data_IF_397231677968
#
_entry.id   IF_397231677968
#
_cell.length_a   1.000
_cell.length_b   1.000
_cell.length_c   1.000
_cell.angle_alpha   90.00
_cell.angle_beta   90.00
_cell.angle_gamma   90.00
#
_symmetry.space_group_name_H-M   'P 1'
#
loop_
_entity.id
_entity.type
_entity.pdbx_description
1 polymer ?
#
# COMPACT_ATOMS: atom_id res chain seq x y z
N UNK A 1 -34.16 -43.86 -56.02
CA UNK A 1 -33.39 -42.80 -55.41
C UNK A 1 -33.52 -42.67 -53.99
N UNK A 2 -32.22 -42.57 -53.41
CA UNK A 2 -32.84 -42.08 -51.77
C UNK A 2 -32.90 -40.84 -51.37
N UNK A 3 -33.04 -40.41 -49.98
CA UNK A 3 -32.46 -39.68 -49.06
C UNK A 3 -34.40 -39.29 -48.67
N UNK A 4 -34.02 -39.52 -47.34
CA UNK A 4 -34.22 -38.13 -46.32
C UNK A 4 -33.73 -38.26 -45.29
N UNK A 5 -32.85 -38.26 -44.44
CA UNK A 5 -32.28 -38.41 -43.65
C UNK A 5 -32.38 -37.04 -42.68
N UNK A 6 -33.12 -36.38 -41.81
CA UNK A 6 -32.31 -36.50 -40.18
C UNK A 6 -32.76 -34.40 -40.51
N UNK A 7 -33.28 -34.08 -39.39
CA UNK A 7 -32.55 -32.63 -38.85
C UNK A 7 -33.59 -32.36 -37.95
N UNK A 8 -33.72 -33.42 -36.35
CA UNK A 8 -34.64 -32.72 -35.04
C UNK A 8 -33.96 -32.42 -34.30
N UNK A 9 -32.66 -31.55 -33.86
CA UNK A 9 -32.19 -31.06 -32.88
C UNK A 9 -31.53 -29.57 -32.89
N UNK A 10 -32.92 -28.58 -32.73
CA UNK A 10 -32.09 -27.00 -32.64
C UNK A 10 -33.05 -26.40 -31.33
N UNK A 11 -33.97 -27.07 -30.63
CA UNK A 11 -34.65 -26.73 -29.49
C UNK A 11 -33.87 -26.46 -28.19
N UNK A 12 -32.75 -27.04 -28.09
CA UNK A 12 -32.19 -27.19 -26.60
C UNK A 12 -31.34 -26.08 -26.53
N UNK A 13 -30.85 -25.94 -27.65
CA UNK A 13 -29.39 -24.97 -26.87
C UNK A 13 -29.76 -23.40 -27.01
N UNK A 14 -30.97 -22.92 -27.62
CA UNK A 14 -31.52 -21.65 -27.57
C UNK A 14 -31.63 -21.44 -25.79
N UNK A 15 -32.38 -22.42 -24.91
CA UNK A 15 -32.85 -22.76 -24.16
C UNK A 15 -31.86 -22.13 -22.76
N UNK A 16 -31.01 -22.98 -23.06
CA UNK A 16 -29.78 -22.95 -22.17
C UNK A 16 -28.89 -21.76 -22.38
N UNK A 17 -29.13 -21.37 -23.69
CA UNK A 17 -28.15 -19.64 -23.94
C UNK A 17 -29.09 -18.54 -23.08
N UNK A 18 -29.90 -19.10 -23.19
CA UNK A 18 -31.06 -17.93 -22.88
C UNK A 18 -30.60 -17.81 -21.17
N UNK A 19 -30.79 -18.76 -20.53
CA UNK A 19 -30.52 -19.44 -18.96
C UNK A 19 -29.33 -18.81 -18.52
N UNK A 20 -28.05 -19.06 -19.15
CA UNK A 20 -26.90 -18.98 -18.92
C UNK A 20 -26.52 -16.97 -18.92
N UNK A 21 -27.15 -16.59 -19.98
CA UNK A 21 -27.57 -15.15 -19.94
C UNK A 21 -27.82 -14.30 -18.76
N UNK A 22 -29.26 -14.64 -18.36
CA UNK A 22 -29.67 -14.59 -17.20
C UNK A 22 -28.85 -14.82 -16.15
N UNK A 23 -28.32 -15.79 -15.69
CA UNK A 23 -26.77 -15.82 -14.33
C UNK A 23 -26.05 -15.05 -14.28
N UNK A 24 -25.18 -14.68 -15.26
CA UNK A 24 -24.10 -13.68 -15.19
C UNK A 24 -24.32 -12.25 -15.78
N UNK A 25 -25.99 -11.94 -15.57
CA UNK A 25 -25.74 -9.98 -15.40
C UNK A 25 -24.60 -9.57 -14.93
N UNK A 26 -23.28 -9.15 -15.36
CA UNK A 26 -22.22 -7.95 -15.13
C UNK A 26 -23.03 -6.79 -14.39
N UNK A 27 -23.46 -6.85 -13.51
CA UNK A 27 -23.51 -5.09 -12.74
C UNK A 27 -22.52 -4.07 -12.94
N UNK A 28 -22.73 -3.90 -14.14
CA UNK A 28 -21.96 -2.96 -14.42
C UNK A 28 -21.90 -1.25 -13.02
N UNK A 29 -20.31 -1.67 -12.79
CA UNK A 29 -20.00 -0.85 -11.43
C UNK A 29 -20.85 0.28 -11.51
N UNK A 30 -21.52 0.81 -10.45
CA UNK A 30 -22.30 1.68 -10.03
C UNK A 30 -21.31 3.01 -9.55
N UNK A 31 -20.34 3.24 -9.42
CA UNK A 31 -19.76 4.23 -9.08
C UNK A 31 -17.73 3.81 -9.57
N UNK A 32 -17.23 4.66 -9.77
CA UNK A 32 -15.60 4.40 -10.93
C UNK A 32 -14.69 3.87 -9.66
N UNK A 33 -15.24 4.17 -7.81
CA UNK A 33 -14.31 3.57 -7.21
C UNK A 33 -14.44 2.14 -7.27
N UNK A 34 -15.16 1.46 -7.25
CA UNK A 34 -15.57 -0.03 -7.19
C UNK A 34 -14.65 -0.27 -8.49
N UNK A 35 -14.85 0.35 -9.76
CA UNK A 35 -13.77 -0.54 -10.70
C UNK A 35 -12.22 -0.02 -10.23
N UNK A 36 -11.84 0.86 -9.71
CA UNK A 36 -10.70 1.41 -10.05
C UNK A 36 -10.25 1.15 -8.52
N UNK A 37 -10.82 1.04 -7.04
CA UNK A 37 -10.12 0.65 -5.88
C UNK A 37 -10.30 -1.00 -5.56
N UNK A 38 -11.07 -1.68 -6.49
CA UNK A 38 -11.35 -3.31 -6.23
C UNK A 38 -10.24 -4.09 -6.66
N UNK A 39 -9.98 -3.45 -7.69
CA UNK A 39 -8.11 -4.49 -8.13
C UNK A 39 -7.38 -4.67 -7.08
N UNK A 40 -7.18 -3.80 -6.31
CA UNK A 40 -5.97 -3.73 -5.00
C UNK A 40 -6.82 -4.07 -3.98
N UNK A 41 -7.89 -3.51 -3.71
CA UNK A 41 -8.16 -3.61 -2.32
C UNK A 41 -9.60 -4.06 -2.45
N UNK A 42 -10.13 -5.04 -1.26
CA UNK A 42 -11.86 -5.22 -1.29
C UNK A 42 -12.26 -3.81 -0.89
N UNK A 43 -13.37 -3.80 -0.97
CA UNK A 43 -14.44 -2.37 -0.93
C UNK A 43 -14.73 -2.76 0.64
N UNK A 44 -14.69 -3.67 1.30
CA UNK A 44 -14.99 -3.66 2.67
C UNK A 44 -13.76 -2.98 3.72
N UNK A 45 -12.54 -3.21 2.92
CA UNK A 45 -11.43 -2.51 3.49
C UNK A 45 -11.63 -1.22 3.55
N UNK A 46 -11.97 -0.75 2.02
CA UNK A 46 -11.98 0.82 1.65
C UNK A 46 -12.52 1.48 3.00
N UNK A 47 -13.70 0.99 3.49
CA UNK A 47 -15.08 1.44 3.34
C UNK A 47 -15.16 1.26 5.42
N UNK A 48 -13.91 0.27 5.69
CA UNK A 48 -14.03 -0.31 6.83
C UNK A 48 -13.91 0.45 7.99
N UNK A 49 -13.31 2.10 8.08
CA UNK A 49 -13.13 3.06 8.63
C UNK A 49 -13.63 4.34 8.04
N UNK A 50 -14.68 4.79 8.68
CA UNK A 50 -14.79 6.35 8.52
C UNK A 50 -14.35 7.41 8.79
N UNK A 51 -14.12 8.12 7.47
CA UNK A 51 -13.15 9.33 7.30
C UNK A 51 -13.80 10.63 7.32
N UNK A 52 -13.43 11.70 7.51
CA UNK A 52 -13.80 13.17 7.53
C UNK A 52 -13.60 13.31 5.68
N UNK A 53 -15.07 14.02 5.58
CA UNK A 53 -14.45 14.77 3.95
C UNK A 53 -13.20 14.73 3.50
N UNK A 54 -12.52 15.53 4.27
CA UNK A 54 -10.95 16.16 3.99
C UNK A 54 -10.10 14.69 4.24
N UNK A 55 -10.14 13.40 4.81
CA UNK A 55 -9.55 12.53 5.31
C UNK A 55 -9.69 12.03 3.49
N UNK A 56 -10.67 11.46 3.58
CA UNK A 56 -10.89 10.92 2.13
C UNK A 56 -10.21 11.65 0.85
N UNK A 57 -10.12 12.93 1.09
CA UNK A 57 -9.39 13.43 0.07
C UNK A 57 -7.76 13.28 -0.12
N UNK A 58 -7.20 13.93 1.13
CA UNK A 58 -6.11 13.27 1.44
C UNK A 58 -5.64 11.53 1.33
N UNK A 59 -6.87 10.66 1.34
CA UNK A 59 -6.48 8.89 0.89
C UNK A 59 -6.56 9.25 -0.98
N UNK A 60 -7.16 9.71 -1.09
CA UNK A 60 -7.75 9.27 -2.77
C UNK A 60 -6.43 9.44 -3.34
N UNK A 61 -5.92 11.24 -3.13
CA UNK A 61 -4.54 12.02 -3.73
C UNK A 61 -3.56 11.38 -3.44
N UNK A 62 -3.42 10.53 -2.19
CA UNK A 62 -2.82 9.69 -1.92
C UNK A 62 -2.29 8.46 -3.10
N UNK A 63 -3.49 7.74 -3.14
CA UNK A 63 -3.53 6.68 -3.70
C UNK A 63 -2.81 6.87 -5.49
N UNK A 64 -3.92 8.27 -5.69
CA UNK A 64 -3.05 8.82 -7.18
C UNK A 64 -1.66 9.20 -7.37
N UNK A 65 -1.27 9.39 -6.45
CA UNK A 65 0.34 9.91 -5.74
C UNK A 65 1.40 8.18 -6.15
N UNK A 66 0.64 7.28 -5.77
CA UNK A 66 0.99 5.89 -5.42
C UNK A 66 1.46 5.12 -7.25
N UNK A 67 0.35 5.70 -8.21
CA UNK A 67 0.25 5.02 -9.23
C UNK A 67 -0.34 5.97 -9.77
N UNK A 68 -0.11 7.04 -10.60
CA UNK A 68 -0.54 8.60 -11.47
C UNK A 68 -1.08 8.02 -12.68
N UNK A 69 -1.12 6.69 -13.13
CA UNK A 69 -1.80 6.14 -14.45
C UNK A 69 -2.74 4.94 -14.00
N UNK A 70 -2.99 5.05 -12.93
CA UNK A 70 -4.23 4.20 -12.14
C UNK A 70 -5.48 4.96 -12.15
N UNK A 71 -5.37 6.44 -11.49
CA UNK A 71 -6.17 6.99 -11.07
C UNK A 71 -6.04 9.00 -11.83
N UNK A 72 -6.48 9.41 -12.84
CA UNK A 72 -5.87 10.27 -13.64
C UNK A 72 -6.27 11.51 -12.22
N UNK A 73 -6.38 12.64 -12.37
CA UNK A 73 -6.53 13.97 -11.64
C UNK A 73 -8.15 13.86 -11.96
N UNK A 74 -8.95 13.87 -13.03
CA UNK A 74 -10.36 14.03 -12.89
C UNK A 74 -10.97 12.79 -12.56
N UNK A 75 -10.48 11.75 -12.41
CA UNK A 75 -11.28 10.29 -11.97
C UNK A 75 -10.82 10.56 -10.70
N UNK A 76 -9.90 11.11 -9.66
CA UNK A 76 -9.82 11.64 -8.51
C UNK A 76 -10.94 12.73 -8.16
N UNK A 77 -11.06 12.96 -8.48
CA UNK A 77 -11.49 14.26 -8.11
C UNK A 77 -13.69 13.50 -8.82
N UNK A 78 -13.83 12.73 -9.50
CA UNK A 78 -15.20 12.13 -9.83
C UNK A 78 -15.28 11.10 -8.09
N UNK A 79 -13.92 10.22 -7.96
CA UNK A 79 -13.90 9.13 -6.88
C UNK A 79 -14.31 10.11 -5.68
N UNK A 80 -13.85 11.36 -5.92
CA UNK A 80 -14.09 12.05 -4.14
C UNK A 80 -15.31 12.55 -3.57
N UNK A 81 -16.07 12.90 -5.03
CA UNK A 81 -17.24 13.06 -5.14
C UNK A 81 -17.99 12.13 -4.79
N UNK A 82 -17.97 10.72 -4.98
CA UNK A 82 -19.02 9.66 -5.03
C UNK A 82 -19.01 9.37 -3.69
N UNK A 83 -17.39 9.41 -2.96
CA UNK A 83 -17.69 8.47 -1.92
C UNK A 83 -17.78 9.86 -0.82
N UNK A 84 -17.91 11.00 -0.73
CA UNK A 84 -18.18 11.97 -0.05
C UNK A 84 -19.35 12.56 0.04
N UNK A 85 -20.13 12.52 -0.84
CA UNK A 85 -21.82 12.76 -1.32
C UNK A 85 -22.65 11.41 -1.33
N UNK A 86 -22.28 10.58 -2.01
CA UNK A 86 -22.41 8.91 -2.33
C UNK A 86 -22.93 8.03 -0.85
N UNK A 87 -21.79 7.96 0.05
CA UNK A 87 -21.14 7.51 1.16
C UNK A 87 -21.75 8.24 2.56
N UNK A 88 -22.69 8.81 2.40
CA UNK A 88 -22.61 9.45 3.88
C UNK A 88 -22.49 8.73 5.15
N UNK A 89 -22.94 7.35 4.92
CA UNK A 89 -22.23 6.26 6.10
C UNK A 89 -21.43 6.14 6.40
N UNK A 90 -19.97 6.47 5.34
CA UNK A 90 -18.61 6.52 5.52
C UNK A 90 -18.36 8.09 5.83
N UNK A 91 -18.66 8.82 6.34
CA UNK A 91 -18.33 10.19 6.46
C UNK A 91 -18.66 10.45 8.10
N UNK A 92 -17.51 10.86 9.18
CA UNK A 92 -17.84 11.84 10.08
C UNK A 92 -17.63 12.99 10.15
N UNK A 93 -17.96 13.29 11.50
CA UNK A 93 -17.66 15.46 11.68
C UNK A 93 -16.59 15.64 12.00
N UNK A 94 -16.22 14.78 12.58
CA UNK A 94 -14.26 15.33 13.12
C UNK A 94 -13.68 14.28 12.96
N UNK A 95 -12.16 14.31 12.54
CA UNK A 95 -11.67 13.33 13.15
C UNK A 95 -11.03 13.05 14.16
N UNK A 96 -11.40 11.17 14.35
CA UNK A 96 -10.42 10.81 15.85
C UNK A 96 -9.25 10.69 15.34
N UNK A 97 -8.46 10.81 16.72
CA UNK A 97 -7.18 10.16 16.55
C UNK A 97 -7.72 8.68 16.62
N UNK A 98 -6.76 8.24 15.86
CA UNK A 98 -7.03 6.25 15.93
C UNK A 98 -6.52 5.28 16.68
N UNK A 99 -6.74 4.56 17.65
CA UNK A 99 -6.16 3.70 18.49
C UNK A 99 -5.59 3.00 17.67
N UNK A 100 -4.34 2.06 17.56
CA UNK A 100 -3.60 1.59 16.80
C UNK A 100 -2.83 -0.01 17.30
N UNK A 101 -3.32 -1.39 17.49
CA UNK A 101 -2.67 -2.40 18.27
C UNK A 101 -1.10 -2.76 17.98
N UNK A 102 -0.92 -2.70 15.86
CA UNK A 102 0.25 -2.54 15.62
C UNK A 102 1.03 -0.89 15.40
N UNK A 103 2.52 -1.57 15.92
CA UNK A 103 2.83 -0.63 16.10
C UNK A 103 3.53 0.56 14.52
N UNK A 104 3.77 -0.46 13.36
CA UNK A 104 4.09 0.30 12.04
C UNK A 104 2.70 0.59 11.13
N UNK A 105 1.83 0.30 11.78
CA UNK A 105 0.36 0.91 11.24
C UNK A 105 -0.16 2.34 11.69
N UNK A 106 0.60 2.59 13.52
CA UNK A 106 0.79 3.39 14.27
C UNK A 106 1.69 4.54 13.83
N UNK A 107 3.32 4.60 13.75
CA UNK A 107 3.94 4.68 12.89
C UNK A 107 3.77 5.50 11.46
N UNK A 108 3.09 4.60 11.03
CA UNK A 108 2.87 5.22 9.31
C UNK A 108 1.40 6.41 9.53
N UNK A 109 0.23 6.11 10.21
CA UNK A 109 -0.46 7.13 10.67
C UNK A 109 0.02 8.28 11.41
N UNK A 110 1.08 8.14 12.37
CA UNK A 110 1.43 9.63 13.13
C UNK A 110 2.39 10.26 12.18
N UNK A 111 3.49 9.63 12.20
CA UNK A 111 4.83 10.16 11.15
C UNK A 111 4.44 10.19 9.47
N UNK A 112 3.59 9.49 8.75
CA UNK A 112 3.53 9.82 7.42
C UNK A 112 2.87 10.25 6.75
N UNK A 113 2.26 10.62 7.07
CA UNK A 113 1.19 12.06 6.67
C UNK A 113 1.32 13.53 6.34
N UNK A 114 3.06 13.83 7.51
CA UNK A 114 3.44 14.88 6.61
C UNK A 114 5.08 14.46 6.37
N UNK A 115 5.73 13.41 6.56
CA UNK A 115 7.01 13.11 6.46
C UNK A 115 7.18 11.61 5.63
N UNK A 116 8.02 12.00 4.75
CA UNK A 116 8.81 10.45 4.45
C UNK A 116 9.24 9.42 4.97
N UNK A 117 8.83 8.10 5.10
CA UNK A 117 9.62 7.33 6.09
C UNK A 117 10.70 7.22 6.11
N UNK A 118 11.57 7.62 4.83
CA UNK A 118 13.10 7.33 4.62
C UNK A 118 13.75 9.28 5.26
N UNK A 119 12.77 10.29 5.18
CA UNK A 119 13.55 10.97 6.15
C UNK A 119 13.45 10.76 7.79
N UNK A 120 12.58 9.67 8.36
CA UNK A 120 12.23 9.79 9.71
C UNK A 120 13.59 8.29 10.00
N UNK A 121 12.85 7.06 9.37
CA UNK A 121 14.12 6.37 9.49
C UNK A 121 15.80 6.65 9.51
N UNK A 122 16.13 7.27 8.64
CA UNK A 122 17.51 7.83 8.16
C UNK A 122 18.09 8.83 9.39
N UNK A 123 17.11 9.31 10.33
CA UNK A 123 18.15 9.54 11.56
C UNK A 123 18.61 8.65 12.43
N UNK A 124 19.90 9.57 12.90
CA UNK A 124 20.73 8.46 14.07
C UNK A 124 20.53 8.87 15.21
N UNK A 125 19.48 8.39 15.97
CA UNK A 125 19.15 9.20 17.13
C UNK A 125 18.97 8.19 18.37
N UNK A 126 19.48 8.46 19.31
CA UNK A 126 19.15 7.98 20.72
C UNK A 126 17.47 7.78 21.38
N UNK A 127 16.98 7.14 22.11
CA UNK A 127 15.95 6.98 22.32
C UNK A 127 15.11 8.22 23.45
N UNK A 128 16.28 9.05 23.75
CA UNK A 128 15.75 10.61 24.56
C UNK A 128 15.64 11.19 23.42
N UNK A 129 16.73 11.58 22.18
CA UNK A 129 16.49 12.55 21.25
C UNK A 129 15.04 12.13 20.13
N UNK A 130 15.12 10.89 20.09
CA UNK A 130 13.82 10.00 19.46
C UNK A 130 12.02 10.64 20.32
N UNK A 131 11.90 10.41 21.82
CA UNK A 131 11.05 11.05 22.40
C UNK A 131 11.09 12.66 22.54
N UNK A 132 11.95 13.27 22.37
CA UNK A 132 12.17 14.72 22.07
C UNK A 132 11.82 15.23 20.79
N UNK A 133 11.80 14.13 20.03
CA UNK A 133 11.51 14.50 18.49
C UNK A 133 9.76 14.21 18.51
N UNK A 134 9.72 13.39 19.22
CA UNK A 134 8.02 13.04 19.29
C UNK A 134 6.87 14.00 19.74
N UNK A 135 7.66 14.19 21.16
CA UNK A 135 7.11 15.29 21.45
C UNK A 135 6.77 16.57 20.97
N UNK A 136 8.05 16.92 20.14
CA UNK A 136 7.51 18.11 19.76
C UNK A 136 7.17 17.95 17.83
N UNK A 137 6.47 16.85 17.71
CA UNK A 137 5.88 16.76 16.64
C UNK A 137 4.47 16.29 17.21
N UNK A 138 4.02 16.13 18.00
CA UNK A 138 3.16 15.89 19.23
C UNK A 138 2.04 17.50 19.42
N UNK A 139 3.34 18.34 19.74
CA UNK A 139 3.56 19.54 20.40
C UNK A 139 2.77 20.56 18.84
N UNK A 140 3.62 20.21 17.56
CA UNK A 140 3.19 20.98 16.41
C UNK A 140 1.91 20.42 15.70
N UNK A 141 0.80 18.78 16.67
CA UNK A 141 0.19 18.37 15.10
C UNK A 141 -0.77 18.04 16.48
N UNK A 142 -1.18 18.35 17.82
CA UNK A 142 -1.40 17.90 19.17
C UNK A 142 -2.82 16.94 18.68
N UNK A 143 -4.09 16.90 17.71
CA UNK A 143 -4.79 16.38 17.30
C UNK A 143 -4.36 14.93 16.77
N UNK A 144 -3.26 15.08 16.12
CA UNK A 144 -2.68 13.22 15.24
C UNK A 144 -2.15 12.78 16.43
N UNK A 145 -1.75 12.99 17.89
CA UNK A 145 -1.33 11.94 18.43
C UNK A 145 -2.11 11.56 20.14
N UNK A 146 -2.05 10.56 20.63
CA UNK A 146 -2.34 10.21 21.86
C UNK A 146 -0.99 10.40 22.53
N UNK A 147 -1.25 10.29 23.71
CA UNK A 147 -0.38 10.37 25.39
C UNK A 147 0.60 8.99 25.03
N UNK A 148 -0.36 8.15 25.19
CA UNK A 148 -0.02 6.95 24.95
C UNK A 148 1.20 5.99 23.32
N UNK A 149 0.40 7.07 22.51
CA UNK A 149 1.32 6.87 21.54
C UNK A 149 3.13 6.80 21.57
N UNK A 150 2.70 7.94 22.69
CA UNK A 150 4.66 8.66 22.61
C UNK A 150 5.94 7.16 22.61
N UNK A 151 5.42 6.68 24.31
CA UNK A 151 6.66 5.64 24.27
C UNK A 151 6.55 4.50 23.26
N UNK A 152 5.00 4.00 22.95
CA UNK A 152 5.29 3.01 21.38
C UNK A 152 5.81 3.50 20.36
N UNK A 153 5.98 4.42 19.89
CA UNK A 153 6.68 5.62 18.81
C UNK A 153 8.13 5.51 19.27
N UNK A 154 8.60 6.18 20.37
CA UNK A 154 10.02 6.18 20.96
C UNK A 154 10.24 5.09 20.91
N UNK A 155 9.68 3.57 21.46
CA UNK A 155 10.83 2.40 21.53
C UNK A 155 11.21 1.83 19.98
N UNK A 156 9.69 2.08 19.11
CA UNK A 156 9.76 1.75 17.78
C UNK A 156 11.08 2.15 16.83
N UNK A 157 11.18 3.34 16.71
CA UNK A 157 12.17 4.28 16.40
C UNK A 157 13.64 4.06 16.65
N UNK A 158 13.73 3.49 18.40
CA UNK A 158 14.85 3.59 18.89
C UNK A 158 15.67 1.90 18.11
N UNK A 159 14.60 1.04 18.28
CA UNK A 159 14.91 -0.46 18.14
C UNK A 159 15.09 -0.21 16.48
N UNK A 160 14.41 0.46 15.60
CA UNK A 160 14.56 0.40 14.23
C UNK A 160 15.88 1.03 13.92
N UNK A 161 16.45 2.17 14.68
CA UNK A 161 17.43 2.50 14.11
C UNK A 161 18.34 1.88 14.97
N UNK A 162 18.64 1.08 15.81
CA UNK A 162 19.32 -0.22 15.81
C UNK A 162 19.97 -1.15 15.00
N UNK A 163 18.42 -1.52 14.48
CA UNK A 163 18.47 -2.27 13.57
C UNK A 163 19.29 -1.56 12.14
N UNK A 164 18.68 -0.63 11.79
CA UNK A 164 19.52 -0.38 10.85
C UNK A 164 21.17 0.40 10.81
N UNK A 165 21.40 0.35 11.65
CA UNK A 165 22.94 0.69 11.72
C UNK A 165 23.66 -0.50 12.51
N UNK A 166 23.18 -1.35 12.88
CA UNK A 166 24.21 -3.03 13.13
C UNK A 166 23.54 -4.07 12.09
N UNK A 167 22.53 -3.85 11.21
CA UNK A 167 22.88 -4.95 9.94
C UNK A 167 23.31 -4.32 8.42
N UNK A 168 23.96 -5.12 8.13
CA UNK A 168 24.95 -5.22 6.90
C UNK A 168 23.80 -5.13 5.80
N UNK A 169 22.71 -5.82 6.08
CA UNK A 169 21.67 -5.94 4.76
C UNK A 169 20.96 -4.75 4.93
N UNK A 170 20.62 -3.89 6.27
CA UNK A 170 19.78 -2.92 6.42
C UNK A 170 20.45 -1.47 5.68
N UNK A 171 22.39 -1.41 5.88
CA UNK A 171 22.88 -0.41 4.92
C UNK A 171 23.23 -0.90 3.84
N UNK A 172 23.00 -2.21 3.38
CA UNK A 172 22.89 -2.60 1.95
C UNK A 172 21.36 -1.55 1.39
N UNK A 173 20.27 -1.68 2.12
CA UNK A 173 19.36 -1.41 1.39
C UNK A 173 19.26 0.40 1.75
N UNK A 174 19.66 0.29 2.39
CA UNK A 174 19.96 2.23 2.31
C UNK A 174 20.69 2.62 1.21
N UNK A 175 21.81 2.12 0.85
CA UNK A 175 22.87 2.70 0.06
C UNK A 175 22.47 1.91 -1.50
N UNK A 176 21.63 1.25 -1.74
CA UNK A 176 21.52 0.74 -2.79
C UNK A 176 19.70 0.40 -3.30
N UNK A 177 18.82 0.36 -2.43
CA UNK A 177 17.35 0.04 -2.78
C UNK A 177 16.48 1.48 -2.26
N UNK A 178 17.25 2.39 -1.48
CA UNK A 178 16.60 3.72 -1.36
C UNK A 178 17.01 5.01 -2.06
N UNK A 179 18.25 4.53 -2.53
CA UNK A 179 18.63 5.32 -3.91
C UNK A 179 17.63 6.37 -4.97
N UNK A 180 16.66 4.99 -5.52
CA UNK A 180 15.62 5.30 -6.54
C UNK A 180 14.23 5.42 -5.74
N UNK A 181 14.04 4.15 -4.65
CA UNK A 181 12.44 3.54 -4.08
C UNK A 181 12.56 4.16 -2.37
N UNK A 182 11.41 4.81 -1.95
CA UNK A 182 10.87 5.03 -0.98
C UNK A 182 11.04 3.65 -0.16
N UNK A 183 11.47 3.84 1.12
CA UNK A 183 11.61 2.69 1.49
C UNK A 183 9.99 2.03 2.05
N UNK A 184 9.22 2.67 2.04
CA UNK A 184 7.97 2.26 2.54
C UNK A 184 6.89 1.89 1.47
N UNK A 185 7.54 1.85 -0.24
CA UNK A 185 7.33 1.28 -1.09
C UNK A 185 7.68 -0.53 -1.00
N UNK A 186 8.97 -0.46 -0.21
CA UNK A 186 9.59 -1.96 -0.27
C UNK A 186 8.56 -3.02 0.88
N UNK A 187 9.07 -2.02 2.23
CA UNK A 187 8.66 -2.52 3.40
C UNK A 187 7.15 -2.62 3.27
N UNK A 188 6.11 -2.19 2.75
CA UNK A 188 4.96 -2.76 2.90
C UNK A 188 4.17 -3.65 1.89
N UNK A 189 5.15 -4.39 1.21
CA UNK A 189 5.08 -5.03 0.31
C UNK A 189 5.30 -6.51 0.86
N UNK A 190 3.96 -7.32 -0.15
CA UNK A 190 4.14 -9.04 0.57
C UNK A 190 4.42 -9.76 -0.40
N UNK A 191 5.69 -10.61 -0.61
CA UNK A 191 5.95 -11.44 -1.16
C UNK A 191 6.84 -12.78 -0.43
N UNK A 192 6.72 -13.99 -0.88
CA UNK A 192 7.12 -15.30 -0.91
C UNK A 192 9.13 -15.17 -0.61
N UNK A 193 9.42 -15.85 -0.41
CA UNK A 193 11.36 -15.36 -0.94
C UNK A 193 11.77 -15.76 -2.28
N UNK A 194 10.79 -17.05 -2.57
CA UNK A 194 10.92 -16.91 -4.68
C UNK A 194 10.50 -15.45 -5.16
N UNK A 195 9.40 -14.82 -4.62
CA UNK A 195 9.03 -13.35 -5.05
C UNK A 195 10.22 -12.33 -4.83
N UNK A 196 10.53 -12.19 -3.71
CA UNK A 196 11.38 -11.52 -3.67
C UNK A 196 13.09 -11.60 -4.04
N UNK A 197 13.20 -12.91 -4.46
CA UNK A 197 14.73 -13.22 -5.21
C UNK A 197 14.30 -12.35 -6.48
N UNK A 198 13.21 -13.12 -7.21
CA UNK A 198 12.56 -12.48 -8.64
C UNK A 198 12.64 -10.80 -8.82
N UNK A 199 12.21 -10.13 -7.67
CA UNK A 199 11.96 -8.74 -7.57
C UNK A 199 13.51 -8.01 -7.54
N UNK A 200 14.28 -8.81 -6.75
CA UNK A 200 15.65 -8.04 -6.50
C UNK A 200 16.63 -8.31 -7.75
N UNK A 201 16.74 -9.56 -8.31
CA UNK A 201 16.91 -9.84 -9.80
C UNK A 201 16.45 -8.78 -10.56
N UNK A 202 15.44 -8.44 -11.08
CA UNK A 202 14.80 -7.47 -11.99
C UNK A 202 15.09 -5.81 -11.36
N UNK A 203 15.36 -5.51 -10.29
CA UNK A 203 16.43 -4.25 -10.27
C UNK A 203 17.30 -4.32 -10.21
N UNK A 204 18.37 -5.51 -9.92
CA UNK A 204 19.44 -5.76 -10.66
C UNK A 204 20.05 -5.45 -12.17
N UNK A 205 19.19 -6.23 -12.92
CA UNK A 205 18.75 -5.67 -14.38
C UNK A 205 18.63 -4.27 -14.93
N UNK A 206 17.48 -3.60 -14.51
CA UNK A 206 17.31 -2.21 -14.50
C UNK A 206 18.39 -1.49 -14.22
N UNK A 207 19.00 -1.85 -12.98
CA UNK A 207 20.07 -0.99 -12.45
C UNK A 207 21.36 -0.77 -12.99
N UNK A 208 21.39 -1.93 -13.76
CA UNK A 208 22.57 -2.40 -14.80
C UNK A 208 22.81 -1.47 -16.09
N UNK A 209 21.67 -1.25 -16.63
CA UNK A 209 20.67 -0.95 -17.77
C UNK A 209 20.49 0.51 -17.46
N UNK A 210 20.10 1.82 -16.18
CA UNK A 210 20.06 2.61 -16.25
C UNK A 210 21.77 3.25 -15.99
N UNK A 211 22.56 2.53 -14.83
CA UNK A 211 23.37 3.04 -14.14
C UNK A 211 24.92 2.42 -15.15
N UNK A 212 24.99 1.68 -15.73
CA UNK A 212 26.23 0.29 -16.41
C UNK A 212 27.40 0.15 -15.63
N UNK A 213 26.36 -0.26 -13.99
CA UNK A 213 27.92 -0.87 -13.34
C UNK A 213 26.74 -1.84 -12.75
N UNK A 214 27.37 -2.73 -12.19
CA UNK A 214 26.73 -4.18 -11.62
C UNK A 214 26.61 -3.68 -9.91
N UNK A 215 25.11 -3.44 -10.04
CA UNK A 215 24.70 -2.39 -8.63
C UNK A 215 24.69 -3.26 -7.39
N UNK A 216 24.81 -4.76 -7.52
CA UNK A 216 24.54 -5.97 -6.54
C UNK A 216 25.78 -6.66 -6.50
N UNK A 217 26.31 -7.24 -5.54
CA UNK A 217 27.46 -8.30 -5.64
C UNK A 217 26.63 -9.86 -5.43
N UNK A 218 26.98 -10.80 -5.22
CA UNK A 218 26.06 -11.68 -5.46
C UNK A 218 25.65 -12.34 -3.48
N UNK A 219 26.94 -12.11 -2.80
CA UNK A 219 26.70 -11.94 -1.35
C UNK A 219 25.37 -10.86 -0.65
N UNK A 220 25.74 -9.51 -1.85
CA UNK A 220 24.63 -8.35 -0.84
C UNK A 220 23.17 -9.04 -1.78
N UNK A 221 22.74 -9.77 -2.77
CA UNK A 221 21.61 -10.15 -2.96
C UNK A 221 21.12 -11.09 -1.87
N UNK A 222 21.86 -11.94 -1.31
CA UNK A 222 21.36 -12.84 -0.52
C UNK A 222 21.01 -12.14 0.75
N UNK A 223 21.67 -11.03 1.01
CA UNK A 223 21.52 -10.16 2.64
C UNK A 223 20.37 -9.48 2.50
N UNK A 224 20.22 -8.94 1.52
CA UNK A 224 19.05 -7.96 0.62
C UNK A 224 17.62 -9.14 0.80
N UNK A 225 17.45 -10.22 -0.07
CA UNK A 225 16.71 -10.78 0.29
C UNK A 225 15.96 -11.52 1.38
N UNK A 226 16.99 -11.75 2.40
CA UNK A 226 17.02 -12.20 3.76
C UNK A 226 16.65 -11.14 4.46
N UNK A 227 16.77 -9.87 4.66
CA UNK A 227 16.24 -8.63 5.04
C UNK A 227 14.94 -8.66 4.60
N UNK A 228 14.44 -8.62 3.68
CA UNK A 228 13.48 -8.74 2.99
C UNK A 228 12.02 -9.14 3.60
N UNK A 229 12.69 -10.41 3.64
CA UNK A 229 11.71 -11.72 3.86
C UNK A 229 11.23 -11.53 5.59
N UNK A 230 12.19 -11.23 6.06
CA UNK A 230 12.22 -10.87 7.65
C UNK A 230 11.44 -9.47 8.18
N UNK A 231 11.61 -8.48 7.56
CA UNK A 231 11.06 -7.39 7.57
C UNK A 231 9.39 -7.84 7.63
N UNK A 232 8.61 -8.26 7.22
CA UNK A 232 7.53 -8.56 6.44
C UNK A 232 6.87 -9.10 7.95
N UNK A 233 7.40 -9.38 9.21
CA UNK A 233 6.95 -10.03 9.97
C UNK A 233 6.74 -11.27 10.10
N UNK A 234 7.08 -12.57 11.08
CA UNK A 234 5.92 -13.99 11.05
C UNK A 234 4.72 -13.74 10.73
#
# INVERSE_FOLDING_TARGET
MSLLIVCLASSLSYGQAQEIHEKFQYKASQFLYEEKCSKCHTLERVFAEPKTKNEWRICITRMMGKNPLWITAEEGALIIDEIVNGRKDTIVATSQTKKYADVQVLFIDRCTRCHTVNRVLKQNKTREEWQETILRMRDNAPELFLDEDIPILTEYLTERGKMMRDDVAAQIMVEKCLVCHEVGRILLERKSRKGWEDCVVDMRVLARQKFQKDWFSSDEFNLIVDLLVKTQGS
#
